data_IF_813888232101
#
_entry.id   IF_813888232101
#
_cell.length_a   1.000
_cell.length_b   1.000
_cell.length_c   1.000
_cell.angle_alpha   90.00
_cell.angle_beta   90.00
_cell.angle_gamma   90.00
#
_symmetry.space_group_name_H-M   'P 1'
#
loop_
_entity.id
_entity.type
_entity.pdbx_description
1 polymer ?
#
# COMPACT_ATOMS: atom_id res chain seq x y z
N UNK A 1 -21.40 8.46 -38.78
CA UNK A 1 -20.68 8.88 -37.66
C UNK A 1 -19.67 8.48 -37.80
N UNK A 2 -18.56 9.47 -38.36
CA UNK A 2 -17.08 9.18 -38.95
C UNK A 2 -15.70 8.95 -37.85
N UNK A 3 -15.41 7.93 -38.45
CA UNK A 3 -14.38 7.12 -37.78
C UNK A 3 -13.34 8.16 -37.42
N UNK A 4 -12.96 8.74 -36.55
CA UNK A 4 -11.80 9.07 -35.96
C UNK A 4 -10.73 8.09 -35.29
N UNK A 5 -9.55 8.54 -36.11
CA UNK A 5 -8.55 7.61 -35.87
C UNK A 5 -8.12 8.45 -34.25
N UNK A 6 -7.79 7.46 -33.46
CA UNK A 6 -7.06 8.24 -32.24
C UNK A 6 -5.97 7.00 -32.25
N UNK A 7 -4.72 7.97 -32.59
CA UNK A 7 -3.01 7.39 -32.44
C UNK A 7 -3.15 6.91 -31.22
N UNK A 8 -1.95 5.62 -30.89
CA UNK A 8 -2.04 4.89 -30.34
C UNK A 8 -0.69 6.21 -29.31
N UNK A 9 -0.59 6.48 -27.92
CA UNK A 9 0.85 6.98 -27.92
C UNK A 9 0.22 6.44 -26.04
N UNK A 10 2.03 6.23 -24.95
CA UNK A 10 1.82 5.97 -23.84
C UNK A 10 1.09 6.72 -23.09
N UNK A 11 0.82 6.00 -22.13
CA UNK A 11 -0.33 6.83 -20.84
C UNK A 11 0.93 7.61 -19.82
N UNK A 12 0.85 9.21 -19.51
CA UNK A 12 1.71 9.28 -18.28
C UNK A 12 1.73 8.38 -17.75
N UNK A 13 2.77 8.25 -16.32
CA UNK A 13 3.23 7.92 -15.47
C UNK A 13 2.04 7.79 -13.94
N UNK A 14 1.95 8.85 -14.40
CA UNK A 14 0.58 9.19 -13.49
C UNK A 14 -0.67 8.63 -13.22
N UNK A 15 -1.13 8.61 -14.38
CA UNK A 15 -2.49 7.53 -15.19
C UNK A 15 -2.66 6.31 -15.21
N UNK A 16 -1.21 5.57 -15.43
CA UNK A 16 -0.95 4.42 -15.39
C UNK A 16 -0.70 3.98 -13.77
N UNK A 17 -0.34 4.75 -13.09
CA UNK A 17 0.02 4.74 -11.69
C UNK A 17 -1.73 4.69 -10.82
N UNK A 18 -2.52 5.23 -11.40
CA UNK A 18 -3.69 5.34 -11.02
C UNK A 18 -4.72 4.73 -11.22
N UNK A 19 -4.53 4.27 -12.81
CA UNK A 19 -5.50 3.20 -12.96
C UNK A 19 -5.01 1.83 -12.42
N UNK A 20 -3.63 0.97 -12.01
CA UNK A 20 -3.20 0.39 -11.32
C UNK A 20 -3.31 0.17 -9.96
N UNK A 21 -3.68 1.33 -9.52
CA UNK A 21 -3.51 0.99 -8.24
C UNK A 21 -5.30 1.19 -7.41
N UNK A 22 -6.33 1.31 -8.76
CA UNK A 22 -7.60 1.29 -8.67
C UNK A 22 -7.90 -0.16 -9.09
N UNK A 23 -7.34 -1.01 -9.78
CA UNK A 23 -7.28 -2.66 -9.58
C UNK A 23 -6.76 -3.12 -8.36
N UNK A 24 -6.16 -2.43 -7.90
CA UNK A 24 -5.59 -3.19 -6.28
C UNK A 24 -6.36 -2.42 -4.94
N UNK A 25 -6.67 -1.52 -5.46
CA UNK A 25 -7.58 -0.80 -4.33
C UNK A 25 -9.19 0.10 -5.02
N UNK A 26 -9.88 -1.54 -5.18
CA UNK A 26 -11.02 -0.77 -5.45
C UNK A 26 -12.11 -0.68 -4.68
N UNK A 27 -11.99 -1.10 -3.27
CA UNK A 27 -13.27 -0.43 -2.22
C UNK A 27 -12.16 0.07 -0.74
N UNK A 28 -12.59 0.49 0.10
CA UNK A 28 -12.15 1.00 1.32
C UNK A 28 -11.81 -0.29 2.19
N UNK A 29 -12.42 -1.33 2.02
CA UNK A 29 -12.18 -2.70 3.07
C UNK A 29 -10.75 -3.08 2.37
N UNK A 30 -10.37 -2.75 0.92
CA UNK A 30 -8.70 -3.59 0.51
C UNK A 30 -7.69 -2.65 0.99
N UNK A 31 -8.04 -1.02 1.43
CA UNK A 31 -6.69 -0.77 2.22
C UNK A 31 -7.03 -0.79 3.52
N UNK A 32 -7.94 -1.00 4.39
CA UNK A 32 -8.02 -1.80 5.50
C UNK A 32 -7.11 -3.47 5.83
N UNK A 33 -7.71 -4.26 4.42
CA UNK A 33 -6.76 -4.91 4.81
C UNK A 33 -5.53 -5.11 4.53
N UNK A 34 -4.86 -4.47 3.67
CA UNK A 34 -3.46 -4.15 3.55
C UNK A 34 -2.20 -3.35 4.35
N UNK A 35 -3.00 -2.69 5.02
CA UNK A 35 -3.15 -2.43 6.77
C UNK A 35 -2.91 -3.08 7.76
N UNK A 36 -3.97 -3.93 7.47
CA UNK A 36 -3.75 -4.67 8.73
C UNK A 36 -3.09 -5.56 8.25
N UNK A 37 -2.55 -6.26 6.80
CA UNK A 37 -1.76 -7.29 7.06
C UNK A 37 -0.61 -6.83 7.18
N UNK A 38 0.25 -5.41 6.77
CA UNK A 38 1.23 -4.31 7.20
C UNK A 38 1.65 -4.60 8.78
N UNK A 39 0.52 -4.26 9.63
CA UNK A 39 0.61 -4.82 10.92
C UNK A 39 0.99 -5.82 11.33
N UNK A 40 0.08 -6.68 11.25
CA UNK A 40 0.84 -8.50 11.80
C UNK A 40 1.94 -8.90 11.13
N UNK A 41 2.68 -8.29 9.94
CA UNK A 41 3.59 -8.56 9.52
C UNK A 41 4.80 -7.81 10.30
N UNK A 42 4.67 -6.75 10.94
CA UNK A 42 5.56 -6.05 11.76
C UNK A 42 5.37 -6.49 13.34
N UNK A 43 4.63 -8.08 13.38
CA UNK A 43 4.62 -8.54 14.85
C UNK A 43 3.43 -8.06 16.04
N UNK A 44 2.69 -6.87 15.52
CA UNK A 44 1.66 -6.67 16.27
C UNK A 44 0.87 -7.60 16.82
N UNK A 45 0.80 -7.28 18.23
CA UNK A 45 -0.55 -8.35 18.86
C UNK A 45 -1.78 -7.53 19.22
N UNK A 46 -2.04 -5.96 19.12
CA UNK A 46 -2.99 -5.64 19.21
C UNK A 46 -2.87 -3.78 17.91
N UNK A 47 -4.33 -4.28 17.45
CA UNK A 47 -4.32 -3.37 16.48
C UNK A 47 -5.95 -2.99 16.14
N UNK A 48 -5.70 -1.57 16.39
CA UNK A 48 -7.04 -0.57 16.21
C UNK A 48 -7.22 -0.04 14.91
N UNK A 49 -8.38 -0.36 14.82
CA UNK A 49 -9.23 0.47 13.01
C UNK A 49 -10.48 1.42 13.50
N UNK A 50 -10.27 2.26 13.15
CA UNK A 50 -11.07 3.64 13.38
C UNK A 50 -11.76 3.78 11.80
N UNK A 51 -12.91 3.98 11.60
CA UNK A 51 -13.48 3.84 10.40
C UNK A 51 -14.70 4.93 10.29
N UNK A 52 -14.53 6.38 9.54
CA UNK A 52 -15.51 7.56 9.63
C UNK A 52 -16.08 6.83 7.96
N UNK A 53 -17.68 6.71 7.83
CA UNK A 53 -18.45 6.97 6.80
C UNK A 53 -17.87 5.54 6.38
N UNK A 54 -17.96 4.27 6.77
CA UNK A 54 -17.58 3.39 6.26
C UNK A 54 -15.73 2.83 5.60
N UNK A 55 -15.58 3.79 5.70
CA UNK A 55 -13.65 4.22 5.75
C UNK A 55 -13.73 5.37 4.26
N UNK A 56 -14.91 5.75 3.59
CA UNK A 56 -15.03 6.83 2.54
C UNK A 56 -14.26 7.98 3.20
N UNK A 57 -14.51 8.40 4.26
CA UNK A 57 -13.68 9.89 4.84
C UNK A 57 -12.62 9.75 5.16
N UNK A 58 -12.31 8.71 5.74
CA UNK A 58 -10.89 8.27 6.67
C UNK A 58 -11.18 6.74 7.27
N UNK A 59 -10.10 5.86 6.86
CA UNK A 59 -9.27 5.04 7.19
C UNK A 59 -8.39 5.21 7.91
N UNK A 60 -7.76 5.13 9.74
CA UNK A 60 -7.03 5.05 10.41
C UNK A 60 -6.84 3.23 10.96
N UNK A 61 -5.42 2.99 10.72
CA UNK A 61 -4.58 1.78 11.31
C UNK A 61 -3.88 1.71 13.01
N UNK A 62 -3.92 1.53 14.01
CA UNK A 62 -3.03 1.79 14.36
C UNK A 62 -2.35 0.39 14.97
N UNK A 63 -0.79 0.35 15.11
CA UNK A 63 -0.63 -0.75 15.62
C UNK A 63 0.27 -0.84 16.81
N UNK A 64 0.92 -1.99 17.30
CA UNK A 64 2.13 -1.94 18.26
C UNK A 64 3.17 -2.61 17.97
N UNK A 65 3.65 -2.73 16.45
CA UNK A 65 4.59 -3.29 15.81
C UNK A 65 5.62 -2.99 16.02
N UNK A 66 6.85 -3.38 15.37
CA UNK A 66 7.90 -3.02 15.35
C UNK A 66 8.25 -1.96 15.28
N UNK A 67 7.06 -0.94 14.02
CA UNK A 67 7.44 0.64 13.64
C UNK A 67 8.28 0.40 12.56
N UNK A 68 8.83 1.50 11.84
CA UNK A 68 10.16 1.87 10.73
C UNK A 68 11.01 2.91 11.12
N UNK A 69 12.04 2.64 10.82
CA UNK A 69 13.20 3.53 10.85
C UNK A 69 12.95 4.76 9.99
N UNK A 70 13.68 5.96 10.40
CA UNK A 70 13.37 7.09 9.69
C UNK A 70 13.60 6.93 7.97
N UNK A 71 14.51 6.05 7.73
CA UNK A 71 14.95 5.69 6.23
C UNK A 71 13.61 4.61 5.45
N UNK A 72 13.58 4.12 6.40
CA UNK A 72 12.43 3.00 5.61
C UNK A 72 11.27 4.17 5.44
N UNK A 73 10.85 5.14 6.77
CA UNK A 73 9.38 5.50 6.49
C UNK A 73 9.25 6.96 4.71
N UNK A 74 10.80 7.23 4.79
CA UNK A 74 10.91 7.81 3.20
C UNK A 74 10.97 7.25 2.11
N UNK A 75 11.19 5.76 2.46
CA UNK A 75 10.62 4.75 1.14
C UNK A 75 9.71 4.32 1.19
N UNK A 76 9.10 3.67 1.94
CA UNK A 76 7.73 2.75 2.29
C UNK A 76 6.68 3.10 0.99
N UNK A 77 6.41 4.18 0.55
CA UNK A 77 5.09 4.43 -0.08
C UNK A 77 5.53 4.36 -1.56
N UNK A 78 7.04 4.35 -1.75
CA UNK A 78 7.59 4.25 -3.14
C UNK A 78 6.87 2.34 -3.83
N UNK A 79 6.87 2.22 -4.60
CA UNK A 79 6.64 1.25 -5.44
C UNK A 79 7.62 0.38 -5.83
N UNK A 80 7.23 -0.95 -5.49
CA UNK A 80 8.43 -2.06 -5.30
C UNK A 80 9.15 -2.20 -4.64
N UNK A 81 9.20 -0.95 -3.13
CA UNK A 81 9.76 -1.08 -1.68
C UNK A 81 9.26 -1.85 -0.68
N UNK A 82 10.30 -3.01 -0.50
CA UNK A 82 9.65 -3.81 0.76
C UNK A 82 10.59 -4.67 1.20
N UNK A 83 10.61 -5.01 2.78
CA UNK A 83 11.69 -5.29 3.05
C UNK A 83 11.42 -6.78 3.62
N UNK A 84 10.40 -7.43 2.84
CA UNK A 84 9.65 -8.56 2.86
C UNK A 84 10.55 -9.95 2.45
N UNK A 85 10.97 -9.22 1.47
CA UNK A 85 11.70 -10.09 0.08
C UNK A 85 12.76 -9.38 -0.57
N UNK A 86 13.60 -10.67 -1.06
CA UNK A 86 15.28 -9.38 -1.60
C UNK A 86 15.64 -10.56 -2.75
N UNK A 87 15.19 -11.80 -3.43
CA UNK A 87 15.44 -12.61 -3.79
C UNK A 87 14.15 -13.88 -4.66
N UNK A 88 14.04 -14.23 -6.05
CA UNK A 88 13.10 -14.80 -6.69
C UNK A 88 12.83 -16.07 -5.17
N UNK A 89 13.92 -16.82 -4.67
CA UNK A 89 13.80 -17.97 -3.71
C UNK A 89 13.08 -17.40 -2.65
N UNK A 90 12.73 -16.36 -2.37
CA UNK A 90 11.85 -15.73 -1.30
C UNK A 90 10.28 -15.93 -1.90
N UNK A 91 10.52 -15.03 -3.14
CA UNK A 91 8.82 -15.35 -3.50
C UNK A 91 8.04 -16.67 -3.57
N UNK A 92 8.87 -17.92 -3.63
CA UNK A 92 8.61 -19.54 -3.56
C UNK A 92 8.34 -19.85 -2.03
N UNK A 93 8.69 -19.41 -0.71
CA UNK A 93 8.58 -19.46 0.58
C UNK A 93 8.40 -18.21 1.12
N UNK A 94 7.08 -17.66 0.79
CA UNK A 94 6.45 -16.40 1.39
C UNK A 94 6.20 -16.87 3.34
N UNK A 95 6.95 -15.88 3.93
CA UNK A 95 6.34 -16.31 5.31
C UNK A 95 5.38 -14.95 5.48
N UNK A 96 4.89 -13.88 5.07
CA UNK A 96 4.56 -12.97 5.27
C UNK A 96 3.26 -12.69 4.31
N UNK A 97 2.23 -11.63 4.70
CA UNK A 97 0.87 -11.45 4.14
C UNK A 97 1.17 -10.50 3.05
N UNK A 98 1.65 -9.51 3.14
CA UNK A 98 2.11 -8.67 1.87
C UNK A 98 3.57 -9.04 1.23
N UNK A 99 3.95 -8.83 0.15
CA UNK A 99 5.83 -8.81 -0.72
C UNK A 99 5.47 -7.85 -1.68
N UNK A 100 4.95 -7.43 -1.76
CA UNK A 100 4.58 -6.66 -3.53
C UNK A 100 5.73 -5.79 -2.99
N UNK A 101 5.85 -5.05 -2.27
CA UNK A 101 5.81 -2.97 -2.25
C UNK A 101 5.01 -2.54 -2.60
N UNK A 102 3.65 -2.94 -3.01
CA UNK A 102 2.60 -2.09 -3.37
C UNK A 102 1.47 -1.29 -2.85
N UNK A 103 1.32 -1.90 -1.40
CA UNK A 103 -0.18 -1.55 -0.67
C UNK A 103 0.39 0.30 -0.52
N UNK A 104 1.31 0.70 0.14
CA UNK A 104 1.51 2.08 0.74
C UNK A 104 1.12 3.05 -0.67
N UNK A 105 1.97 2.46 -1.74
CA UNK A 105 2.63 3.34 -2.91
C UNK A 105 0.74 3.38 -3.86
N UNK A 106 -0.05 2.26 -3.64
CA UNK A 106 -1.03 1.99 -4.36
C UNK A 106 -2.30 3.16 -3.56
N UNK A 107 -2.22 2.92 -2.34
CA UNK A 107 -3.12 3.75 -1.54
C UNK A 107 -2.85 5.25 -1.35
N UNK A 108 -1.58 5.47 -1.76
CA UNK A 108 -0.83 6.78 -1.90
C UNK A 108 -1.59 7.92 -3.00
N UNK A 109 -1.34 6.48 -4.06
CA UNK A 109 -2.17 7.22 -5.31
C UNK A 109 -3.30 7.88 -5.62
N UNK A 110 -4.44 7.06 -4.66
CA UNK A 110 -5.57 7.48 -4.47
C UNK A 110 -6.79 7.88 -3.32
N UNK A 111 -5.06 8.25 -2.61
CA UNK A 111 -5.96 8.79 -1.11
C UNK A 111 -4.77 9.99 -0.56
N UNK A 112 -5.15 10.58 0.42
CA UNK A 112 -3.95 11.35 1.46
C UNK A 112 -3.91 10.82 2.38
N UNK A 113 -2.25 10.13 1.94
CA UNK A 113 -1.83 9.08 2.99
C UNK A 113 -0.96 9.82 4.03
N UNK A 114 -1.12 9.70 5.39
CA UNK A 114 -0.14 10.24 6.47
C UNK A 114 0.23 8.90 6.75
N UNK A 115 1.50 9.12 7.35
CA UNK A 115 1.95 7.75 8.26
C UNK A 115 2.84 8.26 9.54
N UNK A 116 2.54 7.42 10.69
CA UNK A 116 3.30 8.09 11.92
C UNK A 116 3.58 7.06 12.57
N UNK A 117 5.41 7.00 12.83
CA UNK A 117 6.27 5.39 13.36
C UNK A 117 6.62 6.00 14.51
N UNK A 118 7.45 5.07 15.14
CA UNK A 118 8.53 5.06 15.80
C UNK A 118 8.84 3.33 15.98
N UNK A 119 10.50 2.88 15.55
CA UNK A 119 10.88 2.24 15.58
C UNK A 119 11.05 1.66 17.47
N UNK A 120 11.07 0.17 17.07
CA UNK A 120 11.70 -0.41 18.36
C UNK A 120 12.94 0.23 18.45
N UNK A 121 13.66 0.94 19.50
CA UNK A 121 15.11 1.00 19.53
C UNK A 121 15.91 -0.16 19.44
#
# INVERSE_FOLDING_TARGET
MEKVRHPLRPLPPEVARKIAAGEVIDRPNAIVRELLDNAVDSGADTIQVELENGGIDKIRVVDNGMGMSREDLEHCARPHATSKITSETDLMNLSTLGFRGEALSSIAAVSRLQITTAAYG
#
